data_IF_375605428327
#
_entry.id   IF_375605428327
#
_cell.length_a   1.000
_cell.length_b   1.000
_cell.length_c   1.000
_cell.angle_alpha   90.00
_cell.angle_beta   90.00
_cell.angle_gamma   90.00
#
_symmetry.space_group_name_H-M   'P 1'
#
loop_
_entity.id
_entity.type
_entity.pdbx_description
1 polymer ?
#
# COMPACT_ATOMS: atom_id res chain seq x y z
N UNK A 1 -15.15 -53.00 -10.67
CA UNK A 1 -14.03 -52.48 -11.03
C UNK A 1 -13.50 -51.25 -9.54
N UNK A 2 -12.36 -52.22 -9.04
CA UNK A 2 -11.78 -51.37 -8.01
C UNK A 2 -10.90 -50.27 -8.12
N UNK A 3 -10.88 -49.31 -7.34
CA UNK A 3 -10.51 -48.63 -7.59
C UNK A 3 -9.09 -48.44 -6.95
N UNK A 4 -8.18 -48.17 -7.72
CA UNK A 4 -6.91 -48.37 -7.07
C UNK A 4 -6.38 -47.01 -6.45
N UNK A 5 -6.42 -46.33 -4.85
CA UNK A 5 -5.86 -44.70 -4.37
C UNK A 5 -3.97 -45.07 -4.63
N UNK A 6 -3.77 -44.40 -5.15
CA UNK A 6 -2.52 -43.88 -5.17
C UNK A 6 -1.98 -43.06 -4.39
N UNK A 7 -1.37 -42.69 -3.30
CA UNK A 7 -1.08 -41.96 -2.39
C UNK A 7 0.53 -41.24 -3.25
N UNK A 8 0.18 -40.15 -3.22
CA UNK A 8 1.51 -39.77 -3.48
C UNK A 8 1.96 -38.58 -3.22
N UNK A 9 3.42 -37.98 -2.92
CA UNK A 9 3.46 -36.77 -1.97
C UNK A 9 4.12 -35.87 -2.51
N UNK A 10 3.50 -34.70 -2.54
CA UNK A 10 3.53 -33.69 -3.19
C UNK A 10 3.99 -32.13 -2.51
N UNK A 11 5.35 -31.94 -3.63
CA UNK A 11 5.32 -30.74 -2.60
C UNK A 11 4.94 -29.54 -2.29
N UNK A 12 4.82 -28.93 -1.01
CA UNK A 12 4.14 -28.07 -1.17
C UNK A 12 5.04 -26.84 -2.14
N UNK A 13 4.37 -26.00 -2.52
CA UNK A 13 5.02 -24.86 -3.63
C UNK A 13 4.94 -23.71 -2.52
N UNK A 14 4.43 -23.63 -1.46
CA UNK A 14 4.58 -22.42 -0.28
C UNK A 14 6.06 -22.76 0.36
N UNK A 15 6.76 -23.89 0.53
CA UNK A 15 7.50 -24.34 1.20
C UNK A 15 7.08 -23.80 2.97
N UNK A 16 7.89 -24.50 3.61
CA UNK A 16 8.17 -24.01 5.24
C UNK A 16 8.99 -22.47 5.60
N UNK A 17 7.99 -21.29 4.83
CA UNK A 17 8.47 -20.19 5.39
C UNK A 17 8.12 -19.84 6.28
N UNK A 18 9.29 -19.95 7.46
CA UNK A 18 8.69 -19.60 8.94
C UNK A 18 8.72 -17.46 8.69
N UNK A 19 7.86 -17.06 8.28
CA UNK A 19 7.90 -15.72 7.87
C UNK A 19 8.24 -14.99 9.15
N UNK A 20 9.52 -14.94 9.81
CA UNK A 20 9.53 -13.95 11.07
C UNK A 20 9.00 -12.53 11.05
N UNK A 21 8.41 -12.30 11.93
CA UNK A 21 7.18 -11.03 12.34
C UNK A 21 7.97 -10.18 12.40
N UNK A 22 7.86 -9.01 11.86
CA UNK A 22 8.49 -8.00 12.01
C UNK A 22 7.94 -6.53 12.30
N UNK A 23 8.30 -5.70 12.78
CA UNK A 23 7.89 -4.78 13.32
C UNK A 23 8.02 -3.71 11.83
N UNK A 24 6.72 -2.68 12.17
CA UNK A 24 7.00 -1.67 11.51
C UNK A 24 7.66 -0.73 11.83
N UNK A 25 8.55 0.44 11.20
CA UNK A 25 9.02 1.80 11.17
C UNK A 25 7.87 2.63 11.76
N UNK A 26 7.92 3.00 13.02
CA UNK A 26 7.43 3.98 13.97
C UNK A 26 7.38 4.96 12.72
N UNK A 27 6.05 6.06 13.16
CA UNK A 27 5.87 7.11 12.33
C UNK A 27 7.05 8.36 13.12
N UNK A 28 7.55 9.07 12.90
CA UNK A 28 8.04 10.48 13.33
C UNK A 28 7.09 11.36 14.03
N UNK A 29 7.35 11.35 15.18
CA UNK A 29 6.72 12.38 16.27
C UNK A 29 6.25 14.63 14.96
N UNK A 30 7.29 14.50 14.78
CA UNK A 30 7.51 15.51 13.34
C UNK A 30 7.89 14.91 12.36
N UNK A 31 7.25 15.62 11.05
CA UNK A 31 7.51 14.64 9.39
C UNK A 31 7.50 16.19 8.97
N UNK A 32 8.41 16.54 7.96
CA UNK A 32 8.93 17.30 7.82
C UNK A 32 8.27 16.88 5.52
N UNK A 33 8.69 15.58 5.35
CA UNK A 33 8.56 15.27 3.93
C UNK A 33 8.12 14.11 4.00
N UNK A 34 7.24 13.79 2.87
CA UNK A 34 6.11 12.89 2.65
C UNK A 34 6.58 12.01 1.03
N UNK A 35 6.72 11.17 0.57
CA UNK A 35 6.82 10.56 -0.44
C UNK A 35 5.26 10.20 -0.79
N UNK A 36 4.99 10.49 -2.15
CA UNK A 36 3.84 9.82 -2.93
C UNK A 36 4.19 9.09 -3.77
N UNK A 37 3.62 7.80 -3.39
CA UNK A 37 4.25 6.88 -4.63
C UNK A 37 2.88 6.75 -5.42
N UNK A 38 2.61 7.57 -6.35
CA UNK A 38 1.48 7.20 -7.57
C UNK A 38 1.97 5.95 -8.70
N UNK A 39 1.01 5.07 -8.36
CA UNK A 39 1.09 3.62 -9.62
C UNK A 39 0.15 3.64 -10.53
N UNK A 40 -0.48 5.04 -11.31
CA UNK A 40 -1.10 5.72 -12.35
C UNK A 40 -2.07 4.66 -12.71
N UNK A 41 -2.82 4.49 -11.48
CA UNK A 41 -3.85 3.52 -11.28
C UNK A 41 -5.07 4.80 -11.67
N UNK A 42 -6.11 4.88 -12.62
CA UNK A 42 -6.87 5.42 -12.85
C UNK A 42 -7.10 5.82 -11.07
N UNK A 43 -7.82 7.60 -11.14
CA UNK A 43 -7.69 8.30 -9.88
C UNK A 43 -7.06 8.12 -8.43
N UNK A 44 -5.88 6.93 -8.89
CA UNK A 44 -4.56 6.96 -8.13
C UNK A 44 -4.05 8.50 -7.31
N UNK A 45 -3.85 9.55 -8.82
CA UNK A 45 -3.32 10.68 -8.46
C UNK A 45 -4.83 11.76 -8.03
N UNK A 46 -5.69 11.64 -7.84
CA UNK A 46 -6.57 12.44 -7.44
C UNK A 46 -6.43 12.03 -6.14
N UNK A 47 -6.53 10.92 -5.15
CA UNK A 47 -6.82 10.99 -3.97
C UNK A 47 -5.60 11.12 -3.14
N UNK A 48 -4.65 11.20 -3.99
CA UNK A 48 -3.04 11.51 -3.97
C UNK A 48 -2.70 12.78 -3.22
N UNK A 49 -3.56 13.54 -4.02
CA UNK A 49 -3.69 15.13 -4.29
C UNK A 49 -4.54 15.42 -3.12
N UNK A 50 -5.08 15.08 -2.94
CA UNK A 50 -6.38 15.55 -1.60
C UNK A 50 -5.52 14.82 -0.45
N UNK A 51 -5.10 14.09 -0.45
CA UNK A 51 -4.17 13.74 0.74
C UNK A 51 -3.55 14.54 1.28
N UNK A 52 -2.34 15.03 -0.10
CA UNK A 52 -1.43 16.20 0.52
C UNK A 52 -1.92 17.29 0.79
N UNK A 53 -3.36 18.11 -0.10
CA UNK A 53 -3.94 19.06 0.67
C UNK A 53 -4.21 18.72 2.43
N UNK A 54 -4.63 17.30 2.92
CA UNK A 54 -4.96 17.64 4.15
C UNK A 54 -3.70 16.99 4.96
N UNK A 55 -2.71 17.68 4.76
CA UNK A 55 -1.32 17.32 5.47
C UNK A 55 -0.79 18.55 5.52
N UNK A 56 -1.46 19.90 4.77
CA UNK A 56 -0.95 21.06 4.66
C UNK A 56 0.81 21.18 4.25
N UNK A 57 1.25 22.33 4.93
CA UNK A 57 2.55 22.95 4.43
C UNK A 57 3.42 21.56 4.63
N UNK A 58 4.04 20.40 3.72
CA UNK A 58 4.84 20.10 3.88
C UNK A 58 5.70 19.65 2.55
N UNK A 59 6.56 19.28 2.61
CA UNK A 59 7.65 18.85 1.48
C UNK A 59 7.10 17.61 0.34
N UNK A 60 6.68 17.48 -0.79
CA UNK A 60 6.39 16.25 -1.37
C UNK A 60 7.30 15.78 -2.13
N UNK A 61 7.53 14.46 -2.33
CA UNK A 61 8.30 14.03 -3.18
C UNK A 61 7.50 13.05 -3.91
N UNK A 62 7.12 13.42 -5.04
CA UNK A 62 6.10 13.00 -6.49
C UNK A 62 7.13 11.51 -7.42
N UNK A 63 6.60 10.56 -6.67
CA UNK A 63 7.12 9.23 -7.43
C UNK A 63 5.79 8.56 -8.23
N UNK A 64 5.94 8.71 -9.76
CA UNK A 64 5.31 7.07 -10.72
C UNK A 64 6.12 6.47 -10.71
N UNK A 65 4.84 5.29 -10.87
CA UNK A 65 5.56 3.95 -11.55
C UNK A 65 4.11 3.58 -12.24
N UNK A 66 4.14 2.46 -12.89
CA UNK A 66 3.06 1.89 -13.74
C UNK A 66 2.16 0.68 -12.92
N UNK A 67 1.03 0.91 -12.97
CA UNK A 67 -0.29 0.10 -11.97
C UNK A 67 0.39 -1.01 -12.10
N UNK A 68 0.60 -1.60 -13.16
CA UNK A 68 0.56 -3.25 -13.43
C UNK A 68 2.16 -3.96 -12.82
N UNK A 69 3.32 -3.03 -12.47
CA UNK A 69 4.37 -3.29 -12.02
C UNK A 69 4.74 -2.39 -10.73
N UNK A 70 6.31 -3.23 -10.33
CA UNK A 70 6.99 -3.47 -8.90
C UNK A 70 7.46 -1.80 -9.19
N UNK A 71 7.53 -0.81 -8.09
CA UNK A 71 8.63 0.22 -8.37
C UNK A 71 10.09 -0.33 -8.32
N UNK A 72 10.86 0.62 -9.33
CA UNK A 72 12.28 0.20 -9.46
C UNK A 72 13.18 0.86 -8.42
N UNK A 73 14.56 0.17 -8.31
CA UNK A 73 14.87 0.62 -6.96
C UNK A 73 15.15 2.05 -6.81
N UNK A 74 15.32 2.92 -8.18
CA UNK A 74 15.51 4.16 -8.31
C UNK A 74 14.84 4.87 -7.68
N UNK A 75 13.07 4.24 -7.68
CA UNK A 75 12.07 4.80 -7.16
C UNK A 75 11.47 4.75 -5.70
N UNK A 76 12.05 3.78 -5.65
CA UNK A 76 12.02 3.18 -3.92
C UNK A 76 13.04 3.87 -2.91
N UNK A 77 14.38 4.06 -3.61
CA UNK A 77 15.45 5.10 -2.96
C UNK A 77 15.05 6.41 -3.22
N UNK A 78 14.91 7.31 -3.95
CA UNK A 78 13.58 8.17 -3.83
C UNK A 78 12.64 8.47 -3.03
N UNK A 79 11.70 7.61 -2.91
CA UNK A 79 10.29 7.65 -1.74
C UNK A 79 11.35 7.20 -0.51
N UNK A 80 12.18 6.46 -0.62
CA UNK A 80 13.11 6.54 0.97
C UNK A 80 13.79 7.43 1.58
N UNK A 81 13.84 8.46 1.32
CA UNK A 81 15.01 10.01 1.24
C UNK A 81 13.81 10.85 2.24
N UNK A 82 12.31 10.47 1.91
CA UNK A 82 11.20 10.91 3.02
C UNK A 82 10.82 10.44 4.64
N UNK A 83 10.18 11.64 5.42
CA UNK A 83 10.27 10.47 6.80
C UNK A 83 9.17 9.73 6.87
N UNK A 84 8.16 9.59 5.62
CA UNK A 84 6.97 8.85 5.37
C UNK A 84 6.53 8.43 4.01
N UNK A 85 6.11 7.38 3.30
CA UNK A 85 5.44 7.15 2.01
C UNK A 85 4.21 6.82 2.57
N UNK A 86 3.09 7.49 1.30
CA UNK A 86 2.14 7.17 1.02
C UNK A 86 1.86 6.39 -0.79
N UNK A 87 1.07 5.32 -0.35
CA UNK A 87 1.01 4.41 -1.96
C UNK A 87 -0.32 4.87 -2.19
N UNK A 88 -0.37 4.65 -3.56
CA UNK A 88 -1.94 4.24 -4.04
C UNK A 88 -1.49 4.19 -5.15
N UNK A 89 -2.50 2.90 -5.97
CA UNK A 89 -3.76 2.76 -5.07
C UNK A 89 -3.88 1.11 -5.46
N UNK A 90 -4.73 0.19 -4.50
CA UNK A 90 -5.05 -0.87 -4.64
C UNK A 90 -6.19 -1.26 -5.04
N UNK A 91 -6.31 -1.27 -6.21
CA UNK A 91 -8.21 -0.92 -6.96
C UNK A 91 -8.35 -2.30 -7.54
N UNK A 92 -7.34 -3.41 -7.87
CA UNK A 92 -7.22 -4.53 -8.34
C UNK A 92 -6.44 -5.41 -7.81
N UNK A 93 -6.49 -6.87 -8.19
CA UNK A 93 -5.71 -7.79 -7.65
C UNK A 93 -3.51 -7.38 -7.59
N UNK A 94 -3.70 -7.34 -8.59
CA UNK A 94 -2.55 -7.13 -9.94
C UNK A 94 -1.75 -5.23 -8.67
N UNK A 95 -2.22 -4.45 -9.18
CA UNK A 95 -2.47 -3.38 -8.41
C UNK A 95 -2.30 -3.45 -6.67
N UNK A 96 -2.85 -3.84 -6.43
CA UNK A 96 -2.72 -4.04 -4.59
C UNK A 96 -1.57 -4.66 -4.72
N UNK A 97 -1.13 -6.15 -4.93
CA UNK A 97 0.22 -6.99 -5.04
C UNK A 97 1.28 -5.82 -4.63
N UNK A 98 1.44 -5.15 -6.05
CA UNK A 98 2.55 -4.13 -6.37
C UNK A 98 2.50 -3.07 -4.86
N UNK A 99 1.31 -2.18 -4.75
CA UNK A 99 1.14 -1.52 -3.58
C UNK A 99 2.07 -2.25 -2.50
N UNK A 100 1.42 -3.43 -1.98
CA UNK A 100 1.74 -3.85 -0.56
C UNK A 100 3.12 -4.27 -0.72
N UNK A 101 3.69 -4.72 -1.60
CA UNK A 101 4.97 -5.09 -2.04
C UNK A 101 5.50 -3.82 -1.64
N UNK A 102 5.59 -2.77 -2.73
CA UNK A 102 6.72 -1.51 -2.49
C UNK A 102 6.54 -1.22 -1.42
N UNK A 103 5.18 -0.80 -0.28
CA UNK A 103 5.34 -0.84 1.06
C UNK A 103 6.10 -1.57 1.89
N UNK A 104 5.99 -2.82 1.85
CA UNK A 104 6.92 -3.78 2.47
C UNK A 104 8.19 -3.52 2.08
N UNK A 105 9.01 -3.04 0.86
CA UNK A 105 10.10 -2.86 0.64
C UNK A 105 10.68 -1.34 1.37
N UNK A 106 9.99 -0.43 1.23
CA UNK A 106 10.16 1.00 1.86
C UNK A 106 10.07 0.62 3.32
N UNK A 107 9.11 0.04 4.02
CA UNK A 107 9.34 -0.18 5.52
C UNK A 107 10.64 -1.48 5.81
N UNK A 108 11.33 -2.38 4.92
CA UNK A 108 12.38 -2.33 4.70
C UNK A 108 13.95 -1.34 4.82
N UNK A 109 13.75 -0.48 4.23
CA UNK A 109 14.52 0.62 3.99
C UNK A 109 14.55 1.22 5.07
N UNK A 110 13.77 1.38 6.17
CA UNK A 110 13.77 2.23 7.51
C UNK A 110 12.15 3.56 6.88
N UNK A 111 11.52 3.30 6.46
CA UNK A 111 10.61 4.75 5.82
C UNK A 111 9.42 3.91 6.13
N UNK A 112 8.44 4.48 7.21
CA UNK A 112 6.81 3.77 7.58
C UNK A 112 6.15 4.57 6.58
N UNK A 113 5.23 3.45 6.27
CA UNK A 113 4.36 3.40 4.74
C UNK A 113 3.11 3.14 5.34
N UNK A 114 2.12 3.88 4.89
CA UNK A 114 0.85 3.74 4.30
C UNK A 114 0.07 3.83 2.92
N UNK A 115 -0.17 2.88 3.01
CA UNK A 115 -1.00 1.87 1.72
C UNK A 115 -2.60 2.26 1.71
N UNK A 116 -3.04 2.88 0.00
CA UNK A 116 -4.17 3.16 0.18
C UNK A 116 -4.69 2.04 -1.31
N UNK A 117 -5.75 1.04 -0.27
CA UNK A 117 -6.96 0.29 -1.41
C UNK A 117 -8.00 0.28 -1.35
N UNK A 118 -8.78 0.04 -1.91
CA UNK A 118 -10.12 -0.16 -2.02
C UNK A 118 -10.63 -1.32 -1.01
N UNK A 119 -11.87 -1.12 -0.42
CA UNK A 119 -12.14 -2.16 0.91
C UNK A 119 -12.43 -3.66 0.26
N UNK A 120 -12.81 -4.05 -1.25
CA UNK A 120 -12.64 -5.27 -1.71
C UNK A 120 -11.34 -6.08 -1.42
N UNK A 121 -10.45 -5.23 -1.41
CA UNK A 121 -8.86 -5.42 -2.09
C UNK A 121 -7.95 -5.72 -0.25
N UNK A 122 -8.65 -4.83 0.31
CA UNK A 122 -8.14 -4.74 2.05
C UNK A 122 -7.87 -6.41 2.29
N UNK A 123 -9.11 -7.67 2.51
CA UNK A 123 -8.31 -8.67 2.98
C UNK A 123 -7.28 -9.44 2.20
N UNK A 124 -7.20 -9.46 0.76
CA UNK A 124 -6.07 -9.55 -0.09
C UNK A 124 -4.68 -8.92 0.55
N UNK A 125 -4.87 -7.62 0.33
CA UNK A 125 -3.59 -6.97 0.99
C UNK A 125 -2.84 -6.97 2.25
N UNK A 126 -3.76 -7.41 3.16
CA UNK A 126 -3.22 -7.98 4.25
C UNK A 126 -3.05 -9.15 4.64
N UNK A 127 -3.48 -10.30 4.12
CA UNK A 127 -2.80 -11.50 3.51
C UNK A 127 -1.44 -11.49 3.06
N UNK A 128 -1.36 -10.73 1.80
CA UNK A 128 -0.29 -10.45 1.33
C UNK A 128 1.04 -9.97 2.38
N UNK A 129 0.73 -9.06 3.08
CA UNK A 129 1.45 -8.25 4.08
C UNK A 129 1.76 -9.48 5.32
N UNK A 130 1.07 -9.76 5.76
CA UNK A 130 1.13 -11.13 6.62
C UNK A 130 1.76 -12.09 6.28
N UNK A 131 1.97 -12.72 4.78
CA UNK A 131 2.86 -13.27 4.61
C UNK A 131 4.07 -12.99 4.24
N UNK A 132 4.90 -11.80 4.39
CA UNK A 132 5.93 -11.26 4.24
C UNK A 132 6.28 -10.66 5.83
N UNK A 133 5.27 -11.06 6.56
CA UNK A 133 6.12 -10.85 8.36
C UNK A 133 5.43 -9.44 8.51
N UNK A 134 5.32 -9.16 7.80
CA UNK A 134 4.31 -7.45 8.47
C UNK A 134 2.60 -7.18 8.54
N UNK A 135 2.38 -8.44 9.60
CA UNK A 135 1.28 -7.89 9.90
C UNK A 135 0.08 -7.07 10.14
N UNK A 136 1.07 -6.09 10.47
CA UNK A 136 0.64 -4.56 10.89
C UNK A 136 0.93 -3.62 9.95
N UNK A 137 0.87 -3.83 8.47
CA UNK A 137 1.22 -2.73 7.15
C UNK A 137 0.24 -2.02 7.49
N UNK A 138 0.30 -0.70 7.34
CA UNK A 138 -0.80 0.34 7.18
C UNK A 138 -1.50 0.45 6.49
N UNK A 139 -2.66 0.38 6.23
CA UNK A 139 -3.60 0.71 5.05
C UNK A 139 -4.78 1.42 5.21
N UNK A 140 -5.26 2.39 4.30
CA UNK A 140 -6.29 3.05 4.43
C UNK A 140 -7.17 2.71 3.13
N UNK A 141 -8.01 2.59 3.88
CA UNK A 141 -9.53 1.86 3.15
C UNK A 141 -10.43 2.98 2.50
N UNK A 142 -10.47 2.96 1.22
CA UNK A 142 -11.41 3.69 0.28
C UNK A 142 -12.32 3.04 -0.56
N UNK A 143 -13.56 3.34 -0.81
CA UNK A 143 -14.73 2.44 -0.50
C UNK A 143 -14.46 2.41 -2.73
N UNK A 144 -14.99 0.48 -2.81
CA UNK A 144 -14.43 0.58 -3.85
C UNK A 144 -15.99 1.10 -4.69
N UNK A 145 -15.70 0.98 -5.99
CA UNK A 145 -14.42 1.28 -6.69
C UNK A 145 -13.94 2.39 -7.10
N UNK A 146 -13.06 2.56 -7.19
CA UNK A 146 -12.06 3.84 -7.69
C UNK A 146 -12.48 4.24 -9.52
N UNK A 147 -11.48 3.01 -9.78
CA UNK A 147 -10.96 3.05 -11.42
C UNK A 147 -12.87 3.36 -12.29
N UNK A 148 -12.88 3.84 -12.89
CA UNK A 148 -13.52 4.69 -13.98
C UNK A 148 -14.93 5.48 -13.18
N UNK A 149 -14.50 6.11 -12.00
CA UNK A 149 -15.49 6.86 -11.40
C UNK A 149 -14.75 8.24 -12.23
N UNK A 150 -15.77 9.58 -12.19
CA UNK A 150 -15.88 10.87 -12.76
C UNK A 150 -14.64 11.05 -11.43
N UNK A 151 -14.09 12.54 -11.72
CA UNK A 151 -12.59 13.06 -10.95
C UNK A 151 -14.03 13.37 -9.44
N UNK A 152 -15.01 14.36 -9.56
CA UNK A 152 -15.68 14.69 -8.33
C UNK A 152 -16.19 12.84 -7.63
N UNK A 153 -16.90 12.33 -7.67
CA UNK A 153 -16.82 10.61 -7.28
C UNK A 153 -15.41 10.61 -6.27
N UNK A 154 -14.50 10.17 -6.97
CA UNK A 154 -13.21 10.08 -6.10
C UNK A 154 -12.65 11.23 -5.51
N UNK A 155 -13.01 12.62 -5.49
CA UNK A 155 -12.63 13.51 -4.21
C UNK A 155 -13.94 13.12 -3.17
N UNK A 156 -15.42 12.80 -3.60
CA UNK A 156 -16.08 12.55 -2.61
C UNK A 156 -15.41 11.54 -1.07
N UNK A 157 -15.16 10.24 -2.41
CA UNK A 157 -14.28 8.98 -1.46
C UNK A 157 -13.21 9.03 -0.80
N UNK A 158 -12.52 9.88 -1.35
CA UNK A 158 -10.69 10.69 -0.96
C UNK A 158 -11.14 11.12 0.56
N UNK A 159 -12.31 12.29 0.13
CA UNK A 159 -12.65 12.92 1.56
C UNK A 159 -12.78 12.16 2.79
N UNK A 160 -13.54 11.21 2.97
CA UNK A 160 -14.12 10.64 3.59
C UNK A 160 -12.65 9.35 4.66
N UNK A 161 -11.66 9.08 4.06
CA UNK A 161 -10.76 8.31 4.35
C UNK A 161 -9.60 9.45 5.30
N UNK A 162 -9.12 11.16 5.35
CA UNK A 162 -8.84 12.10 5.90
C UNK A 162 -9.02 12.18 7.03
N UNK A 163 -9.93 11.86 8.00
CA UNK A 163 -10.10 11.51 9.04
C UNK A 163 -9.13 10.37 9.96
N UNK A 164 -8.95 9.05 9.20
CA UNK A 164 -8.29 7.79 9.20
C UNK A 164 -7.05 8.05 8.82
N UNK A 165 -6.61 8.78 7.82
CA UNK A 165 -5.01 9.61 7.68
C UNK A 165 -4.42 9.87 8.90
N UNK A 166 -5.47 11.23 9.54
CA UNK A 166 -5.23 12.18 10.25
C UNK A 166 -5.15 11.26 11.89
N UNK A 167 -6.07 10.49 12.08
CA UNK A 167 -5.99 9.33 13.06
C UNK A 167 -4.70 8.26 13.29
N UNK A 168 -4.22 8.35 11.84
CA UNK A 168 -2.82 7.15 12.04
C UNK A 168 -1.75 8.28 12.10
N UNK A 169 -1.61 9.17 11.63
CA UNK A 169 -0.24 10.24 11.64
C UNK A 169 -0.28 10.86 12.84
N UNK A 170 -1.49 11.26 13.88
CA UNK A 170 -1.64 11.67 15.46
C UNK A 170 -1.48 13.28 15.23
N UNK A 171 -1.87 13.45 13.62
CA UNK A 171 -2.28 15.05 13.59
C UNK A 171 -3.49 15.55 14.13
N UNK A 172 -3.69 16.66 14.12
CA UNK A 172 -4.79 17.34 14.29
C UNK A 172 -5.75 17.56 13.30
#
# INVERSE_FOLDING_TARGET
MSVKLVEREVLSPLGDIETKKRNLNPFPDDFETVALLDNTKPGADVILEILKDSLGKRKFLDVKKPAGAPATSEQLKKAAHSDLAILALGDCGSCTSWIVLDAIRLEYMGTPTISICSDDFIPFARELASSHGLNDLRMLEVQHPIAGLSHDEIEDKSLKIIPALRYLLQIP
#
